data_IF_227225296859
#
_entry.id   IF_227225296859
#
_cell.length_a   1.000
_cell.length_b   1.000
_cell.length_c   1.000
_cell.angle_alpha   90.00
_cell.angle_beta   90.00
_cell.angle_gamma   90.00
#
_symmetry.space_group_name_H-M   'P 1'
#
loop_
_entity.id
_entity.type
_entity.pdbx_description
1 polymer ?
#
# COMPACT_ATOMS: atom_id res chain seq x y z
N UNK A 1 12.29 10.36 -19.82
CA UNK A 1 12.68 9.53 -19.98
C UNK A 1 13.29 8.80 -20.17
N UNK A 2 13.53 9.02 -20.98
CA UNK A 2 13.94 7.84 -21.21
C UNK A 2 14.31 7.33 -21.19
N UNK A 3 13.52 6.87 -21.04
CA UNK A 3 13.11 6.14 -21.65
C UNK A 3 13.89 5.10 -21.87
N UNK A 4 13.89 4.61 -22.80
CA UNK A 4 14.48 3.97 -23.31
C UNK A 4 15.84 2.88 -22.55
N UNK A 5 15.35 3.24 -21.48
CA UNK A 5 16.77 2.95 -20.76
C UNK A 5 15.90 1.50 -20.27
N UNK A 6 15.16 1.02 -20.48
CA UNK A 6 15.18 -0.55 -20.37
C UNK A 6 15.05 -1.77 -20.96
N UNK A 7 15.75 -0.91 -22.33
CA UNK A 7 15.37 -1.72 -23.71
C UNK A 7 15.87 -3.11 -23.46
N UNK A 8 17.13 -2.64 -22.72
CA UNK A 8 18.44 -4.14 -22.95
C UNK A 8 17.82 -4.35 -21.33
N UNK A 9 17.16 -4.53 -20.75
CA UNK A 9 17.15 -5.33 -19.35
C UNK A 9 17.00 -6.62 -19.63
N UNK A 10 17.82 -7.48 -18.90
CA UNK A 10 17.97 -9.21 -18.77
C UNK A 10 16.99 -9.27 -18.55
N UNK A 11 16.56 -11.07 -19.30
CA UNK A 11 15.84 -12.16 -19.07
C UNK A 11 15.88 -12.57 -17.67
N UNK A 12 16.93 -11.79 -17.21
CA UNK A 12 17.71 -12.89 -15.90
C UNK A 12 16.87 -11.97 -14.57
N UNK A 13 16.69 -10.65 -15.29
CA UNK A 13 15.99 -9.99 -14.17
C UNK A 13 14.89 -10.00 -13.38
N UNK A 14 14.72 -10.16 -12.53
CA UNK A 14 13.69 -9.37 -11.31
C UNK A 14 12.90 -8.66 -12.03
N UNK A 15 11.80 -8.76 -12.07
CA UNK A 15 10.99 -7.59 -12.39
C UNK A 15 10.56 -6.40 -11.06
N UNK A 16 10.66 -5.03 -11.79
CA UNK A 16 9.92 -4.14 -10.39
C UNK A 16 8.58 -4.58 -9.70
N UNK A 17 8.76 -4.83 -8.25
CA UNK A 17 7.84 -5.36 -7.46
C UNK A 17 6.57 -4.28 -7.78
N UNK A 18 5.49 -4.38 -7.94
CA UNK A 18 4.44 -3.49 -8.30
C UNK A 18 3.66 -2.58 -7.14
N UNK A 19 3.42 -1.44 -7.41
CA UNK A 19 2.74 -0.91 -6.68
C UNK A 19 1.13 -1.61 -6.92
N UNK A 20 0.52 -2.28 -5.77
CA UNK A 20 -1.04 -2.50 -5.88
C UNK A 20 -2.24 -2.36 -5.38
N UNK A 21 -1.68 -1.17 -4.16
CA UNK A 21 -2.54 -0.41 -3.70
C UNK A 21 -2.34 0.58 -2.98
N UNK A 22 -3.20 1.69 -2.83
CA UNK A 22 -3.07 2.95 -2.39
C UNK A 22 -4.02 2.88 -1.21
N UNK A 23 -3.68 3.07 0.40
CA UNK A 23 -4.36 3.31 1.32
C UNK A 23 -4.51 4.90 2.12
N UNK A 24 -5.47 5.29 1.80
CA UNK A 24 -5.47 6.68 2.89
C UNK A 24 -5.60 6.48 4.12
N UNK A 25 -4.55 6.46 5.20
CA UNK A 25 -5.15 7.14 6.71
C UNK A 25 -5.66 8.67 7.07
N UNK A 26 -6.42 8.71 7.45
CA UNK A 26 -7.15 9.60 7.67
C UNK A 26 -7.24 9.39 9.15
N UNK A 27 -7.79 10.71 10.26
CA UNK A 27 -9.04 10.91 11.39
C UNK A 27 -10.13 11.24 11.26
N UNK A 28 -10.51 10.91 9.79
CA UNK A 28 -12.15 11.73 9.83
C UNK A 28 -12.38 10.81 8.03
N UNK A 29 -12.82 9.42 7.90
CA UNK A 29 -12.69 8.77 7.10
C UNK A 29 -14.01 9.56 6.28
N UNK A 30 -15.47 9.58 7.13
CA UNK A 30 -16.44 10.27 6.16
C UNK A 30 -16.52 11.78 5.81
N UNK A 31 -15.47 12.87 6.36
CA UNK A 31 -14.74 13.73 5.64
C UNK A 31 -14.09 13.71 4.52
N UNK A 32 -13.29 12.67 4.46
CA UNK A 32 -11.91 12.40 3.20
C UNK A 32 -12.73 11.75 2.37
N UNK A 33 -13.71 10.58 2.53
CA UNK A 33 -14.31 10.11 1.29
C UNK A 33 -15.32 11.06 0.87
N UNK A 34 -15.84 11.72 1.19
CA UNK A 34 -16.64 12.90 1.21
C UNK A 34 -16.24 13.76 0.01
N UNK A 35 -14.67 14.54 0.59
CA UNK A 35 -13.89 14.84 -0.22
C UNK A 35 -13.52 14.71 -1.76
N UNK A 36 -13.16 13.57 -1.75
CA UNK A 36 -12.75 12.33 -2.99
C UNK A 36 -13.92 12.13 -3.74
N UNK A 37 -15.00 11.86 -3.63
CA UNK A 37 -16.25 11.77 -4.08
C UNK A 37 -16.77 12.89 -4.95
N UNK A 38 -16.46 14.17 -3.87
CA UNK A 38 -17.27 15.23 -4.83
C UNK A 38 -16.04 15.91 -5.79
N UNK A 39 -14.99 15.65 -5.53
CA UNK A 39 -13.96 16.36 -6.78
C UNK A 39 -13.70 15.49 -8.02
N UNK A 40 -13.54 14.07 -7.06
CA UNK A 40 -12.97 13.55 -8.47
C UNK A 40 -14.16 12.12 -8.64
N UNK A 41 -15.14 11.91 -8.02
CA UNK A 41 -15.88 10.96 -8.02
C UNK A 41 -15.62 9.65 -7.63
N UNK A 42 -14.52 9.66 -6.82
CA UNK A 42 -14.17 8.07 -5.85
C UNK A 42 -15.00 7.94 -5.01
N UNK A 43 -15.92 6.39 -5.25
CA UNK A 43 -16.55 5.96 -4.54
C UNK A 43 -15.79 5.30 -3.30
N UNK A 44 -16.27 4.93 -2.42
CA UNK A 44 -16.05 4.11 -0.65
C UNK A 44 -17.45 2.99 -0.43
N UNK A 45 -16.65 1.74 -0.63
CA UNK A 45 -17.93 0.63 -0.50
C UNK A 45 -16.98 0.17 1.21
N UNK A 46 -17.71 -0.68 1.63
CA UNK A 46 -17.92 -1.37 2.84
C UNK A 46 -17.74 -2.90 2.01
N UNK A 47 -16.15 -3.36 2.22
CA UNK A 47 -15.89 -4.83 1.67
C UNK A 47 -15.96 -5.76 3.30
N UNK A 48 -16.45 -6.77 3.20
CA UNK A 48 -16.81 -7.81 3.91
C UNK A 48 -16.23 -8.91 3.86
N UNK A 49 -15.33 -9.26 5.29
CA UNK A 49 -14.90 -10.75 4.87
C UNK A 49 -14.87 -11.56 5.91
N UNK A 50 -14.27 -12.58 6.02
CA UNK A 50 -14.99 -14.02 7.11
C UNK A 50 -13.68 -13.33 8.23
N UNK A 51 -12.65 -12.77 8.33
CA UNK A 51 -11.87 -11.81 9.17
C UNK A 51 -12.09 -10.62 9.80
N UNK A 52 -13.02 -10.15 8.67
CA UNK A 52 -13.63 -8.15 9.54
C UNK A 52 -13.39 -7.85 8.12
N UNK A 53 -13.95 -6.73 8.15
CA UNK A 53 -14.31 -5.78 7.27
C UNK A 53 -13.46 -4.77 7.10
N UNK A 54 -13.50 -4.00 5.90
CA UNK A 54 -12.47 -2.37 5.36
C UNK A 54 -13.54 -1.48 4.47
N UNK A 55 -12.86 -0.76 4.55
CA UNK A 55 -13.42 0.20 3.47
C UNK A 55 -12.57 0.41 2.04
N UNK A 56 -13.69 -0.04 1.27
CA UNK A 56 -12.23 0.11 0.02
C UNK A 56 -12.94 1.04 -0.94
N UNK A 57 -11.99 1.68 -1.61
CA UNK A 57 -11.78 3.06 -2.80
C UNK A 57 -11.94 2.81 -3.94
N UNK A 58 -12.74 2.93 -4.47
CA UNK A 58 -12.91 2.67 -5.93
C UNK A 58 -12.27 4.17 -6.59
N UNK A 59 -10.76 4.04 -7.06
CA UNK A 59 -10.37 5.41 -7.24
C UNK A 59 -10.48 5.31 -9.32
N UNK A 60 -11.00 4.07 -9.72
CA UNK A 60 -10.43 3.87 -11.42
C UNK A 60 -9.40 2.83 -11.26
N UNK A 61 -9.80 2.38 -12.76
CA UNK A 61 -8.55 2.04 -12.91
C UNK A 61 -8.51 0.73 -12.30
N UNK A 62 -7.10 0.16 -12.16
CA UNK A 62 -6.76 -1.45 -11.81
C UNK A 62 -5.83 -1.42 -10.59
N UNK A 63 -5.84 0.29 -9.97
CA UNK A 63 -5.34 -0.11 -8.60
C UNK A 63 -6.21 0.29 -7.42
N UNK A 64 -6.15 -0.85 -6.46
CA UNK A 64 -6.64 -0.81 -5.42
C UNK A 64 -6.81 0.28 -4.46
N UNK A 65 -7.84 0.74 -3.78
CA UNK A 65 -7.90 1.89 -3.02
C UNK A 65 -8.09 1.11 -1.89
N UNK A 66 -7.87 1.62 -0.35
CA UNK A 66 -8.79 2.08 0.52
C UNK A 66 -8.67 2.81 1.53
N UNK A 67 -9.26 2.65 2.76
CA UNK A 67 -9.39 4.20 3.68
C UNK A 67 -9.55 3.50 5.38
N UNK A 68 -8.33 4.07 6.01
CA UNK A 68 -8.72 3.80 7.05
C UNK A 68 -8.61 4.91 8.30
N UNK A 69 -9.50 4.66 8.70
CA UNK A 69 -10.06 6.02 10.41
C UNK A 69 -8.48 5.53 11.82
N UNK A 70 -8.05 6.64 11.39
CA UNK A 70 -6.83 6.37 12.45
C UNK A 70 -6.71 7.39 12.98
N UNK A 71 -5.70 7.42 14.55
CA UNK A 71 -5.44 8.92 14.94
C UNK A 71 -3.83 9.24 14.59
N UNK A 72 -4.01 9.50 13.41
CA UNK A 72 -2.93 10.58 13.09
C UNK A 72 -3.22 11.67 12.84
N UNK A 73 -1.73 12.05 13.14
CA UNK A 73 -1.72 14.17 12.88
C UNK A 73 -1.92 14.62 11.64
N UNK A 74 -1.86 13.75 10.49
CA UNK A 74 -2.09 14.35 9.12
C UNK A 74 -2.59 13.21 8.54
N UNK A 75 -3.10 13.54 7.30
CA UNK A 75 -3.43 12.00 6.65
C UNK A 75 -2.68 11.82 5.69
N UNK A 76 -2.22 10.83 5.39
CA UNK A 76 -1.28 10.25 4.13
C UNK A 76 -1.82 9.21 3.43
N UNK A 77 -1.42 9.21 2.35
CA UNK A 77 -1.68 7.85 1.56
C UNK A 77 -0.10 7.03 1.50
N UNK A 78 -0.10 5.52 1.98
CA UNK A 78 0.13 4.48 2.26
C UNK A 78 0.33 3.82 1.27
N UNK A 79 1.04 3.65 0.09
CA UNK A 79 1.36 2.80 -0.90
C UNK A 79 1.50 1.52 -1.05
N UNK A 80 0.54 0.09 -0.98
CA UNK A 80 1.10 -0.82 -0.98
C UNK A 80 1.69 -1.38 -2.42
N UNK A 81 2.95 -1.95 -2.00
CA UNK A 81 4.09 -2.98 -3.02
C UNK A 81 3.87 -4.17 -2.61
N UNK A 82 3.21 -5.19 -3.33
CA UNK A 82 3.67 -6.86 -3.57
C UNK A 82 4.78 -7.15 -3.31
N UNK A 83 5.30 -7.75 -2.60
CA UNK A 83 6.38 -8.69 -2.40
C UNK A 83 5.88 -10.08 -2.35
N UNK A 84 7.23 -11.27 -2.82
CA UNK A 84 7.19 -12.92 -2.76
C UNK A 84 6.85 -13.15 -1.19
N UNK A 85 8.04 -12.54 -0.21
CA UNK A 85 8.15 -13.14 1.41
C UNK A 85 8.38 -11.86 2.13
N UNK A 86 6.75 -11.60 2.73
CA UNK A 86 7.19 -10.54 3.12
C UNK A 86 8.35 -10.12 4.73
N UNK A 87 8.26 -11.65 5.14
CA UNK A 87 9.55 -11.71 6.15
C UNK A 87 10.65 -11.24 6.08
N UNK A 88 11.12 -11.91 4.53
CA UNK A 88 12.60 -11.40 3.62
C UNK A 88 13.05 -10.05 3.66
N UNK A 89 11.27 -9.68 3.00
CA UNK A 89 11.21 -8.21 2.32
C UNK A 89 11.66 -7.19 3.39
N UNK A 90 10.50 -7.64 4.58
CA UNK A 90 10.88 -6.62 5.64
C UNK A 90 12.43 -6.49 6.56
N UNK A 91 13.06 -7.69 6.89
CA UNK A 91 14.33 -7.62 7.01
C UNK A 91 15.57 -6.87 5.81
N UNK A 92 15.20 -7.09 4.44
CA UNK A 92 16.02 -6.81 3.70
C UNK A 92 15.65 -4.94 3.43
N UNK A 93 14.27 -4.73 4.10
CA UNK A 93 14.70 -3.09 4.48
C UNK A 93 15.42 -2.80 5.44
N UNK A 94 15.30 -3.59 6.46
CA UNK A 94 16.00 -3.16 7.55
C UNK A 94 17.50 -3.29 7.20
N UNK A 95 18.23 -4.05 7.06
CA UNK A 95 19.16 -4.22 6.42
C UNK A 95 19.93 -2.59 5.58
N UNK A 96 18.83 -2.04 4.67
CA UNK A 96 18.74 -1.13 4.21
C UNK A 96 18.78 0.02 4.45
N UNK A 97 18.28 0.20 5.64
CA UNK A 97 18.48 1.76 6.77
C UNK A 97 17.16 2.00 7.00
N UNK A 98 16.25 0.99 6.84
CA UNK A 98 14.71 1.71 6.64
C UNK A 98 14.24 1.45 8.07
N UNK A 99 13.54 1.64 9.41
CA UNK A 99 13.12 1.84 10.26
C UNK A 99 10.82 0.70 10.11
N UNK A 100 11.16 -0.32 10.91
CA UNK A 100 10.13 -0.63 10.14
C UNK A 100 8.45 -0.45 11.81
N UNK A 101 8.12 0.25 10.74
CA UNK A 101 7.05 0.72 11.96
C UNK A 101 6.12 -0.13 12.37
N UNK A 102 5.58 -1.53 11.35
CA UNK A 102 4.63 -2.17 11.77
C UNK A 102 5.41 -3.34 11.44
N UNK A 103 5.58 -4.62 11.74
CA UNK A 103 6.06 -6.14 11.69
C UNK A 103 4.92 -6.79 10.90
N UNK A 104 5.44 -7.72 9.98
CA UNK A 104 4.92 -8.52 9.37
C UNK A 104 3.29 -8.97 10.10
N UNK A 105 2.00 -8.40 9.82
CA UNK A 105 0.88 -9.01 10.27
C UNK A 105 -0.02 -9.56 9.25
N UNK A 106 -0.15 -10.48 9.86
CA UNK A 106 -1.58 -11.11 9.13
C UNK A 106 -2.75 -10.07 9.28
N UNK A 107 -3.41 -9.81 8.28
CA UNK A 107 -4.93 -9.75 8.24
C UNK A 107 -5.66 -10.57 7.31
N UNK A 108 -7.34 -10.05 6.83
CA UNK A 108 -7.88 -11.11 5.94
C UNK A 108 -7.30 -11.46 4.63
N UNK A 109 -6.58 -10.83 3.79
CA UNK A 109 -6.37 -10.89 2.25
C UNK A 109 -4.69 -11.43 2.48
N UNK A 110 -3.78 -10.95 3.02
CA UNK A 110 -2.73 -11.01 3.27
C UNK A 110 -1.80 -11.06 4.26
N UNK A 111 -0.51 -10.42 4.14
CA UNK A 111 0.39 -10.21 5.05
C UNK A 111 0.71 -9.00 4.94
N UNK A 112 0.89 -8.01 5.86
CA UNK A 112 1.49 -6.55 5.86
C UNK A 112 2.23 -5.97 6.49
N UNK A 113 3.82 -5.13 6.19
CA UNK A 113 4.33 -4.52 7.21
C UNK A 113 4.48 -3.16 6.30
N UNK A 114 5.10 -2.38 7.52
CA UNK A 114 5.47 -0.99 7.23
C UNK A 114 6.39 -0.71 7.31
N UNK A 115 7.59 -0.08 6.46
CA UNK A 115 9.15 0.10 6.55
C UNK A 115 8.69 1.94 6.21
N UNK A 116 9.84 2.70 6.72
CA UNK A 116 10.08 4.15 6.53
C UNK A 116 11.20 4.32 6.29
N UNK A 117 11.47 5.32 5.40
CA UNK A 117 13.15 5.67 5.39
C UNK A 117 12.92 7.12 5.21
N UNK A 118 14.18 7.72 5.80
CA UNK A 118 14.55 9.26 6.02
C UNK A 118 14.43 9.75 4.48
N UNK A 119 15.09 9.48 3.47
CA UNK A 119 15.13 9.41 1.89
C UNK A 119 14.10 9.00 1.07
N UNK A 120 12.83 8.03 1.46
CA UNK A 120 12.31 6.81 0.68
C UNK A 120 11.00 7.31 0.94
N UNK A 121 10.93 7.89 2.26
CA UNK A 121 9.21 7.73 2.39
C UNK A 121 8.79 6.38 3.06
N UNK A 122 7.23 6.55 3.16
CA UNK A 122 7.00 5.31 3.96
C UNK A 122 5.76 4.41 3.31
N UNK A 123 6.23 3.46 2.93
CA UNK A 123 5.68 2.35 2.19
C UNK A 123 5.54 1.29 3.28
N UNK A 124 4.23 0.21 2.65
CA UNK A 124 3.67 -1.25 3.27
C UNK A 124 4.14 -2.27 2.13
N UNK A 125 4.57 -3.30 2.47
CA UNK A 125 5.37 -4.57 2.13
C UNK A 125 3.64 -5.08 2.15
N UNK A 126 3.21 -6.07 1.08
CA UNK A 126 2.12 -6.67 1.01
C UNK A 126 2.82 -8.37 0.33
N UNK A 127 2.08 -9.19 1.17
CA UNK A 127 2.49 -10.30 0.24
C UNK A 127 0.55 -11.18 0.09
N UNK A 128 0.35 -11.52 -0.45
CA UNK A 128 -1.00 -11.83 -0.61
C UNK A 128 -1.52 -13.36 -0.41
N UNK A 129 -2.52 -13.69 0.38
CA UNK A 129 -2.81 -14.84 0.55
C UNK A 129 -2.87 -16.16 -0.68
N UNK A 130 -2.50 -17.16 -0.47
CA UNK A 130 -2.64 -18.08 -2.10
C UNK A 130 -3.92 -18.84 -1.47
#
# INVERSE_FOLDING_TARGET
MPAGINADMSANQTPPRPVVHLELHTSDQVRATAFYAQLLDWRAQVVRAAAGSYLAFDMGGQLGGGVVECGTGRPLWLPYVEVDRIDRSTDRARELGAVVLLEPREGPFGWRSVVSSPQAGEIALWEPKR
#
